data_IF_049183484733
#
_entry.id   IF_049183484733
#
_cell.length_a   1.000
_cell.length_b   1.000
_cell.length_c   1.000
_cell.angle_alpha   90.00
_cell.angle_beta   90.00
_cell.angle_gamma   90.00
#
_symmetry.space_group_name_H-M   'P 1'
#
loop_
_entity.id
_entity.type
_entity.pdbx_description
1 polymer ?
#
# COMPACT_ATOMS: atom_id res chain seq x y z
N UNK A 1 22.75 -41.05 -27.03
CA UNK A 1 22.78 -39.90 -27.92
C UNK A 1 21.84 -39.23 -27.54
N UNK A 2 22.62 -37.95 -26.46
CA UNK A 2 21.74 -36.92 -25.66
C UNK A 2 22.16 -35.91 -26.55
N UNK A 3 20.58 -35.02 -26.56
CA UNK A 3 20.94 -33.66 -27.40
C UNK A 3 20.53 -33.12 -26.04
N UNK A 4 21.75 -32.14 -25.81
CA UNK A 4 21.90 -31.12 -25.04
C UNK A 4 21.19 -30.25 -25.98
N UNK A 5 20.18 -28.98 -25.25
CA UNK A 5 19.79 -27.36 -26.52
C UNK A 5 20.53 -26.89 -25.37
N UNK A 6 21.01 -25.88 -25.76
CA UNK A 6 21.65 -24.90 -25.32
C UNK A 6 20.97 -23.92 -25.69
N UNK A 7 20.83 -22.93 -24.60
CA UNK A 7 19.71 -21.76 -24.66
C UNK A 7 20.68 -20.12 -24.75
N UNK A 8 21.19 -20.12 -25.86
CA UNK A 8 21.78 -18.76 -25.87
C UNK A 8 21.29 -17.49 -25.42
N UNK A 9 21.51 -16.88 -24.52
CA UNK A 9 20.82 -15.87 -23.91
C UNK A 9 21.50 -14.41 -24.53
N UNK A 10 20.98 -13.80 -25.93
CA UNK A 10 21.24 -12.55 -25.92
C UNK A 10 21.28 -11.36 -25.77
N UNK A 11 22.16 -10.58 -25.11
CA UNK A 11 21.82 -9.55 -24.11
C UNK A 11 21.95 -8.51 -25.25
N UNK A 12 20.90 -7.93 -26.16
CA UNK A 12 21.02 -6.84 -27.09
C UNK A 12 21.38 -5.43 -25.72
N UNK A 13 22.08 -4.56 -25.39
CA UNK A 13 21.91 -3.51 -24.64
C UNK A 13 21.82 -2.40 -25.71
N UNK A 14 20.72 -1.57 -25.88
CA UNK A 14 20.75 -0.53 -27.33
C UNK A 14 20.80 0.80 -26.10
N UNK A 15 21.86 1.67 -26.15
CA UNK A 15 22.28 2.89 -25.57
C UNK A 15 21.61 3.70 -26.45
N UNK A 16 20.60 4.46 -26.34
CA UNK A 16 20.40 5.60 -27.16
C UNK A 16 20.41 6.20 -26.43
N UNK A 17 21.41 7.66 -26.67
CA UNK A 17 21.32 8.74 -26.37
C UNK A 17 20.70 9.46 -27.22
N UNK A 18 20.01 10.62 -26.72
CA UNK A 18 19.15 11.29 -27.19
C UNK A 18 18.24 12.36 -26.35
N UNK A 19 18.65 13.73 -26.42
CA UNK A 19 17.93 14.57 -25.64
C UNK A 19 16.63 14.92 -25.16
N UNK A 20 16.80 14.96 -23.79
CA UNK A 20 15.83 16.80 -23.10
C UNK A 20 14.80 16.73 -23.60
N UNK A 21 13.84 15.65 -22.90
CA UNK A 21 12.09 15.78 -22.43
C UNK A 21 11.88 15.37 -21.21
N UNK A 22 11.44 15.86 -20.62
CA UNK A 22 10.92 15.33 -18.68
C UNK A 22 9.65 14.77 -19.27
N UNK A 23 9.49 13.64 -19.65
CA UNK A 23 8.82 12.49 -19.66
C UNK A 23 8.74 11.77 -18.40
N UNK A 24 7.63 12.21 -17.67
CA UNK A 24 7.41 11.20 -16.32
C UNK A 24 7.64 9.60 -16.80
N UNK A 25 8.18 9.24 -16.48
CA UNK A 25 8.01 7.56 -17.00
C UNK A 25 6.91 7.03 -15.66
N UNK A 26 6.10 6.92 -16.72
CA UNK A 26 4.89 5.85 -15.93
C UNK A 26 5.64 4.34 -15.92
N UNK A 27 5.60 4.45 -14.58
CA UNK A 27 6.16 3.05 -14.06
C UNK A 27 4.59 1.72 -14.73
N UNK A 28 4.43 1.25 -15.83
CA UNK A 28 3.86 -0.09 -16.28
C UNK A 28 3.35 -1.01 -15.36
N UNK A 29 2.74 -1.04 -14.91
CA UNK A 29 1.93 -2.57 -13.94
C UNK A 29 2.30 -3.51 -14.57
N UNK A 30 3.14 -4.46 -13.90
CA UNK A 30 3.31 -6.01 -14.74
C UNK A 30 2.36 -6.62 -13.48
N UNK A 31 1.08 -6.88 -14.65
CA UNK A 31 -0.06 -7.76 -13.65
C UNK A 31 0.41 -9.13 -14.75
N UNK A 32 0.91 -10.00 -13.91
CA UNK A 32 1.17 -11.45 -14.58
C UNK A 32 -0.10 -12.17 -14.95
N UNK A 33 -0.44 -12.28 -16.17
CA UNK A 33 -1.75 -12.96 -17.01
C UNK A 33 -1.21 -14.82 -16.79
N UNK A 34 -2.67 -14.84 -15.73
CA UNK A 34 -2.95 -16.49 -15.20
C UNK A 34 -2.05 -17.03 -13.46
N UNK A 35 -2.74 -15.95 -12.89
CA UNK A 35 -2.57 -17.30 -11.86
C UNK A 35 -4.13 -18.25 -11.06
N UNK A 36 -4.15 -19.43 -11.55
CA UNK A 36 -5.19 -20.20 -11.46
C UNK A 36 -4.62 -21.47 -10.22
N UNK A 37 -3.45 -21.30 -10.26
CA UNK A 37 -2.99 -21.58 -8.81
C UNK A 37 -3.55 -20.82 -7.73
N UNK A 38 -4.51 -21.22 -6.98
CA UNK A 38 -4.18 -20.55 -5.60
C UNK A 38 -3.40 -21.55 -4.90
N UNK A 39 -2.38 -20.45 -4.40
CA UNK A 39 -1.66 -21.14 -3.56
C UNK A 39 -1.84 -21.69 -2.19
N UNK A 40 -1.53 -22.83 -1.84
CA UNK A 40 -1.53 -23.08 -0.19
C UNK A 40 -1.13 -22.18 0.57
N UNK A 41 -2.35 -21.32 1.58
CA UNK A 41 -2.09 -20.57 2.13
C UNK A 41 -0.44 -21.03 3.02
N UNK A 42 0.61 -19.82 2.82
CA UNK A 42 1.54 -20.64 3.74
C UNK A 42 1.69 -19.81 4.90
N UNK A 43 2.15 -21.04 5.71
CA UNK A 43 1.66 -20.59 7.37
C UNK A 43 2.74 -19.99 8.01
N UNK A 44 2.65 -18.92 8.82
CA UNK A 44 4.15 -17.86 9.01
C UNK A 44 3.72 -17.79 10.56
N UNK A 45 5.22 -17.73 11.15
CA UNK A 45 4.94 -16.96 12.72
C UNK A 45 5.21 -15.03 12.77
N UNK A 46 4.87 -14.74 11.58
CA UNK A 46 5.41 -13.07 11.64
C UNK A 46 3.59 -13.00 11.47
N UNK A 47 3.72 -12.35 12.94
CA UNK A 47 2.18 -11.72 13.13
C UNK A 47 2.02 -10.46 11.95
N UNK A 48 2.69 -9.47 11.99
CA UNK A 48 2.83 -8.69 11.09
C UNK A 48 2.47 -9.02 9.15
N UNK A 49 3.46 -10.07 8.90
CA UNK A 49 3.31 -10.76 7.69
C UNK A 49 1.91 -11.27 7.49
N UNK A 50 1.32 -11.89 8.46
CA UNK A 50 0.15 -12.46 8.39
C UNK A 50 -1.11 -11.48 8.68
N UNK A 51 -0.81 -10.51 9.27
CA UNK A 51 -1.72 -9.36 9.14
C UNK A 51 -2.06 -8.53 7.97
N UNK A 52 -1.14 -8.70 7.02
CA UNK A 52 -0.88 -8.04 5.55
C UNK A 52 -1.26 -8.72 4.75
N UNK A 53 -1.27 -9.92 5.09
CA UNK A 53 -1.51 -10.73 4.04
C UNK A 53 -3.07 -11.32 4.10
N UNK A 54 -3.57 -11.06 5.27
CA UNK A 54 -5.33 -11.07 5.21
C UNK A 54 -6.06 -10.32 5.72
N UNK A 55 -5.42 -9.09 6.17
CA UNK A 55 -6.55 -8.27 6.71
C UNK A 55 -7.42 -8.26 7.58
N UNK A 56 -7.51 -9.09 8.63
CA UNK A 56 -7.70 -9.88 9.64
C UNK A 56 -7.92 -8.79 10.90
N UNK A 57 -8.74 -8.39 10.80
CA UNK A 57 -8.84 -8.02 13.21
C UNK A 57 -7.96 -9.13 13.40
N UNK A 58 -8.25 -9.94 13.49
CA UNK A 58 -7.58 -11.32 14.26
C UNK A 58 -6.21 -11.21 14.39
N UNK A 59 -5.82 -11.13 13.32
CA UNK A 59 -4.27 -11.05 12.98
C UNK A 59 -3.52 -9.21 13.18
N UNK A 60 -4.04 -8.17 13.40
CA UNK A 60 -3.66 -7.24 13.15
C UNK A 60 -3.96 -6.41 14.38
N UNK A 61 -4.85 -7.02 15.50
CA UNK A 61 -5.18 -6.18 16.97
C UNK A 61 -4.20 -6.74 17.80
N UNK A 62 -3.47 -5.06 18.53
CA UNK A 62 -2.68 -5.01 19.38
C UNK A 62 -0.87 -5.35 19.03
N UNK A 63 -0.74 -5.48 17.64
CA UNK A 63 0.39 -5.18 16.48
C UNK A 63 1.38 -3.83 17.28
N UNK A 64 2.15 -4.06 18.37
CA UNK A 64 3.40 -2.81 18.25
C UNK A 64 4.75 -3.37 17.67
N UNK A 65 4.88 -2.22 17.09
CA UNK A 65 6.67 -2.08 16.21
C UNK A 65 7.43 -1.64 16.91
N UNK A 66 8.16 -2.56 16.84
CA UNK A 66 9.71 -1.58 17.67
C UNK A 66 10.93 -2.10 16.93
N UNK A 67 12.03 -2.06 17.56
CA UNK A 67 13.46 -2.17 16.98
C UNK A 67 13.77 -3.53 17.40
N UNK A 68 13.19 -4.23 18.27
CA UNK A 68 13.33 -5.93 18.29
C UNK A 68 12.30 -6.76 17.86
N UNK A 69 11.39 -5.93 16.76
CA UNK A 69 10.40 -6.42 15.75
C UNK A 69 9.16 -6.41 16.28
N UNK A 70 8.10 -7.87 16.12
CA UNK A 70 6.55 -7.40 16.30
C UNK A 70 6.28 -7.82 17.55
N UNK A 71 5.90 -7.19 18.47
CA UNK A 71 4.83 -7.40 19.41
C UNK A 71 3.40 -7.70 19.50
N UNK A 72 3.00 -8.71 20.12
CA UNK A 72 1.36 -8.59 20.62
C UNK A 72 0.90 -8.45 21.42
N UNK A 73 0.68 -7.12 21.76
CA UNK A 73 -0.41 -6.98 23.09
C UNK A 73 -1.81 -7.18 23.35
N UNK A 74 -2.27 -8.15 23.81
CA UNK A 74 -3.64 -8.21 24.09
C UNK A 74 -4.48 -7.05 24.96
N UNK A 75 -5.23 -5.72 24.13
CA UNK A 75 -5.61 -5.08 25.13
C UNK A 75 -4.94 -4.12 24.51
N UNK A 76 -3.85 -4.13 24.05
CA UNK A 76 -2.59 -2.97 24.01
C UNK A 76 -2.97 -2.10 23.17
N UNK A 77 -2.27 -0.49 23.34
CA UNK A 77 -2.07 0.08 21.53
C UNK A 77 -1.64 -0.70 20.69
N UNK A 78 -2.49 -0.67 19.45
CA UNK A 78 -2.13 -1.41 18.21
C UNK A 78 -1.05 0.09 17.24
N UNK A 79 -0.12 -0.27 16.78
CA UNK A 79 0.67 0.60 15.44
C UNK A 79 -0.15 0.37 14.29
N UNK A 80 -1.05 -0.75 13.87
CA UNK A 80 -1.91 -0.77 13.31
C UNK A 80 -3.43 -0.18 12.93
N UNK A 81 -3.75 0.14 12.01
CA UNK A 81 -5.26 0.40 12.40
C UNK A 81 -5.80 -0.15 11.10
N UNK A 82 -6.38 -0.84 11.19
CA UNK A 82 -7.49 -1.07 10.00
C UNK A 82 -8.19 -0.37 9.50
N UNK A 83 -8.40 -0.14 8.14
CA UNK A 83 -9.30 0.54 7.26
C UNK A 83 -9.86 -0.16 6.37
N UNK A 84 -11.43 0.31 5.86
CA UNK A 84 -12.26 -0.23 4.58
C UNK A 84 -11.86 0.83 3.89
N UNK A 85 -11.60 1.01 2.67
CA UNK A 85 -11.36 1.51 1.57
C UNK A 85 -12.84 0.79 0.53
N UNK A 86 -13.91 2.02 0.50
CA UNK A 86 -14.78 1.64 0.14
C UNK A 86 -14.86 2.63 -1.44
N UNK A 87 -14.79 1.91 -2.79
CA UNK A 87 -14.92 2.38 -3.87
C UNK A 87 -16.18 2.03 -4.94
N UNK A 88 -16.92 3.21 -4.53
CA UNK A 88 -18.18 3.73 -5.56
C UNK A 88 -17.92 3.32 -6.82
N UNK A 89 -18.30 2.68 -7.74
CA UNK A 89 -17.93 2.43 -9.27
C UNK A 89 -19.32 2.96 -9.93
N UNK A 90 -20.68 3.40 -8.83
CA UNK A 90 -21.79 4.09 -9.70
C UNK A 90 -21.61 5.50 -9.39
N UNK A 91 -21.35 6.45 -10.38
CA UNK A 91 -20.99 7.45 -10.10
C UNK A 91 -23.05 8.07 -10.67
N UNK A 92 -23.49 8.46 -9.44
CA UNK A 92 -24.88 9.42 -9.79
C UNK A 92 -24.71 10.54 -9.89
N UNK A 93 -23.29 11.19 -10.15
CA UNK A 93 -23.29 12.36 -10.18
C UNK A 93 -23.06 12.61 -11.61
N UNK A 94 -22.93 11.74 -12.66
CA UNK A 94 -22.25 12.10 -13.95
C UNK A 94 -20.95 12.70 -14.32
N UNK A 95 -20.11 12.14 -13.39
CA UNK A 95 -18.32 12.96 -13.76
C UNK A 95 -17.93 11.15 -13.50
N UNK A 96 -17.62 10.91 -14.67
CA UNK A 96 -16.99 9.43 -14.61
C UNK A 96 -15.82 9.09 -13.69
N UNK A 97 -15.70 9.33 -12.09
CA UNK A 97 -14.47 9.34 -11.75
C UNK A 97 -15.06 8.76 -10.30
N UNK A 98 -14.70 7.39 -10.09
CA UNK A 98 -14.81 6.58 -8.99
C UNK A 98 -14.69 6.99 -7.74
N UNK A 99 -16.04 6.95 -6.79
CA UNK A 99 -15.41 7.78 -5.48
C UNK A 99 -15.00 7.23 -4.57
N UNK A 100 -14.10 7.78 -3.83
CA UNK A 100 -13.40 6.62 -2.87
C UNK A 100 -13.84 7.03 -1.66
N UNK A 101 -14.38 6.18 -0.41
CA UNK A 101 -14.30 6.78 1.00
C UNK A 101 -13.90 5.77 1.74
N UNK A 102 -13.61 6.53 3.42
CA UNK A 102 -12.42 5.37 4.24
C UNK A 102 -13.35 5.08 5.44
N UNK A 103 -13.73 3.77 6.03
CA UNK A 103 -13.95 3.40 6.94
C UNK A 103 -12.87 2.70 8.01
N UNK A 104 -12.79 3.27 9.33
CA UNK A 104 -12.45 2.95 10.22
C UNK A 104 -12.72 2.14 10.61
N UNK A 105 -12.41 0.89 11.19
CA UNK A 105 -12.70 -0.28 11.99
C UNK A 105 -12.67 0.72 13.08
N UNK A 106 -13.53 0.85 14.05
CA UNK A 106 -13.50 1.19 15.62
C UNK A 106 -14.52 0.27 16.04
N UNK A 107 -14.35 -1.07 15.91
CA UNK A 107 -15.16 -2.15 17.23
C UNK A 107 -16.45 -2.05 17.09
N UNK A 108 -17.10 -1.75 15.79
CA UNK A 108 -18.70 -2.21 15.96
C UNK A 108 -19.06 -2.65 14.31
N UNK A 109 -19.42 -3.79 14.70
CA UNK A 109 -20.21 -4.76 13.50
C UNK A 109 -21.08 -3.72 12.77
N UNK A 110 -20.99 -2.86 11.55
CA UNK A 110 -22.25 -2.42 10.64
C UNK A 110 -21.86 -3.25 10.04
N UNK A 111 -22.60 -4.40 9.42
CA UNK A 111 -22.75 -5.41 8.21
C UNK A 111 -23.23 -4.06 7.21
N UNK A 112 -22.98 -3.27 6.30
CA UNK A 112 -23.68 -3.11 5.31
C UNK A 112 -23.32 -3.69 3.96
N UNK A 113 -24.66 -4.55 4.02
CA UNK A 113 -24.50 -5.29 2.73
C UNK A 113 -23.82 -4.49 1.20
N UNK A 114 -23.11 -5.33 0.96
CA UNK A 114 -22.25 -4.95 -0.52
C UNK A 114 -23.04 -4.17 -1.38
N UNK A 115 -23.08 -3.46 -1.64
CA UNK A 115 -24.49 -1.94 -2.47
C UNK A 115 -23.50 -2.70 -3.57
N UNK A 116 -24.64 -3.24 -4.77
CA UNK A 116 -24.21 -3.61 -5.94
C UNK A 116 -23.17 -2.24 -6.25
N UNK A 117 -22.40 -2.52 -7.24
CA UNK A 117 -21.40 -1.22 -7.49
C UNK A 117 -20.19 -0.98 -7.11
N UNK A 118 -19.95 -1.63 -5.74
CA UNK A 118 -18.81 -0.92 -5.05
C UNK A 118 -17.77 -2.08 -4.48
N UNK A 119 -16.50 -1.42 -4.27
CA UNK A 119 -15.25 -2.52 -4.49
C UNK A 119 -14.63 -2.42 -2.79
N UNK A 120 -15.00 -2.82 -1.52
CA UNK A 120 -14.35 -3.07 -0.35
C UNK A 120 -12.98 -3.34 -0.21
N UNK A 121 -12.15 -2.79 -0.19
CA UNK A 121 -10.55 -3.05 0.23
C UNK A 121 -10.04 -3.03 1.54
N UNK A 122 -9.62 -4.29 2.20
CA UNK A 122 -9.01 -3.78 3.44
C UNK A 122 -7.89 -3.35 3.47
N UNK A 123 -7.12 -2.67 4.51
CA UNK A 123 -6.00 -2.16 4.98
C UNK A 123 -5.48 -2.10 6.09
N UNK A 124 -3.99 -2.15 6.16
CA UNK A 124 -3.70 -2.11 7.17
C UNK A 124 -2.39 -0.62 7.58
N UNK A 125 -3.27 0.78 8.13
CA UNK A 125 -2.79 2.04 8.08
C UNK A 125 -1.75 1.63 9.34
N UNK A 126 -0.18 2.34 8.97
CA UNK A 126 0.88 2.34 9.68
C UNK A 126 1.40 3.98 9.56
N UNK A 127 1.31 4.44 10.67
CA UNK A 127 2.16 5.88 10.78
C UNK A 127 3.26 5.83 11.09
N UNK A 128 4.14 6.70 9.85
CA UNK A 128 5.14 6.58 9.83
C UNK A 128 5.59 7.95 9.71
N UNK A 129 5.97 8.92 10.99
CA UNK A 129 6.47 10.13 10.22
C UNK A 129 7.83 10.98 9.52
N UNK A 130 7.09 11.56 8.89
CA UNK A 130 8.40 12.48 8.15
C UNK A 130 8.62 13.73 8.57
N UNK A 131 9.80 14.38 8.21
CA UNK A 131 10.00 15.91 8.69
C UNK A 131 9.23 16.58 8.12
N UNK A 132 8.86 17.75 8.69
CA UNK A 132 8.00 18.95 7.70
C UNK A 132 8.36 19.04 6.27
N UNK A 133 8.20 19.17 5.27
CA UNK A 133 8.26 19.54 4.06
C UNK A 133 9.16 18.55 3.64
N UNK A 134 9.09 17.20 4.08
CA UNK A 134 9.73 16.22 3.44
C UNK A 134 9.20 14.63 3.21
N UNK A 135 10.23 14.29 2.58
CA UNK A 135 9.97 12.87 1.80
C UNK A 135 10.89 11.91 2.20
N UNK A 136 11.85 12.25 3.32
CA UNK A 136 12.96 11.21 3.52
C UNK A 136 12.72 11.01 4.66
N UNK A 137 12.71 9.69 5.01
CA UNK A 137 12.65 8.57 6.22
C UNK A 137 13.22 8.81 7.27
N UNK A 138 12.77 9.39 8.36
CA UNK A 138 13.47 9.76 9.69
C UNK A 138 14.34 8.67 9.88
N UNK A 139 15.59 9.19 11.10
CA UNK A 139 16.43 8.20 11.16
C UNK A 139 15.51 7.20 12.68
N UNK A 140 14.58 8.04 13.54
CA UNK A 140 13.40 7.33 14.55
C UNK A 140 12.78 6.37 13.82
N UNK A 141 12.28 6.30 12.37
CA UNK A 141 11.26 5.35 11.61
C UNK A 141 11.97 4.06 11.10
N UNK A 142 13.12 4.09 11.22
CA UNK A 142 13.81 3.12 10.23
C UNK A 142 13.58 1.63 11.01
N UNK A 143 13.82 1.60 12.24
CA UNK A 143 13.61 0.43 12.70
C UNK A 143 11.83 -0.17 12.27
N UNK A 144 10.93 0.88 12.15
CA UNK A 144 9.89 0.63 11.83
C UNK A 144 9.40 0.12 10.72
N UNK A 145 10.02 0.35 10.15
CA UNK A 145 9.91 0.34 8.58
C UNK A 145 10.88 -1.34 8.15
N UNK A 146 11.91 -1.24 8.86
CA UNK A 146 12.85 -2.31 8.83
C UNK A 146 11.64 -3.34 9.03
N UNK A 147 11.48 -3.10 10.49
CA UNK A 147 10.03 -4.70 10.81
C UNK A 147 9.20 -4.81 9.88
N UNK A 148 8.32 -3.74 9.00
CA UNK A 148 7.80 -3.79 8.17
C UNK A 148 8.17 -4.16 6.89
N UNK A 149 9.49 -4.37 6.46
CA UNK A 149 10.29 -5.03 5.35
C UNK A 149 10.48 -6.05 5.48
N UNK A 150 10.43 -6.59 6.93
CA UNK A 150 10.42 -7.62 7.09
C UNK A 150 9.39 -9.03 6.67
N UNK A 151 8.05 -8.17 7.51
CA UNK A 151 6.84 -8.83 7.32
C UNK A 151 7.06 -8.88 5.77
N UNK A 152 7.17 -8.36 4.85
CA UNK A 152 7.22 -8.34 3.47
C UNK A 152 7.94 -8.61 2.50
N UNK A 153 8.89 -9.23 3.44
CA UNK A 153 9.94 -10.48 2.60
C UNK A 153 9.58 -11.87 3.12
N UNK A 154 8.57 -11.70 3.81
CA UNK A 154 7.85 -13.33 4.49
C UNK A 154 7.53 -14.04 3.08
N UNK A 155 7.35 -15.27 3.20
CA UNK A 155 6.90 -16.19 2.09
C UNK A 155 5.60 -15.72 1.75
N UNK A 156 4.55 -15.74 3.05
CA UNK A 156 3.03 -15.51 2.97
C UNK A 156 3.02 -14.25 2.15
N UNK A 157 3.74 -13.46 1.82
CA UNK A 157 3.50 -12.15 0.70
C UNK A 157 4.11 -12.04 -0.51
N UNK A 158 4.41 -13.12 -0.58
CA UNK A 158 5.41 -13.55 -1.83
C UNK A 158 4.64 -13.23 -2.94
N UNK A 159 4.74 -12.87 -4.13
CA UNK A 159 3.96 -12.65 -5.51
C UNK A 159 2.76 -12.08 -5.65
N UNK A 160 1.85 -11.68 -3.84
CA UNK A 160 0.95 -10.67 -3.37
C UNK A 160 1.41 -9.63 -4.40
N UNK A 161 0.17 -9.08 -4.60
CA UNK A 161 0.40 -7.47 -4.94
C UNK A 161 -0.22 -6.62 -4.31
N UNK A 162 0.57 -5.24 -3.57
CA UNK A 162 -0.15 -4.11 -2.70
C UNK A 162 -0.18 -2.71 -3.48
N UNK A 163 -1.12 -1.79 -2.84
CA UNK A 163 -0.77 -0.77 -3.24
C UNK A 163 -0.34 -0.43 -1.97
N UNK A 164 0.61 0.87 -1.61
CA UNK A 164 1.64 1.30 -0.70
C UNK A 164 1.03 2.73 -0.84
N UNK A 165 -0.17 3.30 -0.27
CA UNK A 165 -0.85 4.64 -0.26
C UNK A 165 -0.36 5.69 0.90
N UNK A 166 0.21 6.40 0.69
CA UNK A 166 0.82 7.74 1.34
C UNK A 166 -0.84 8.74 1.37
N UNK A 167 -0.46 9.06 3.05
CA UNK A 167 -1.81 10.09 3.25
C UNK A 167 -1.04 11.47 3.35
N UNK A 168 -1.03 12.59 3.81
CA UNK A 168 -1.37 13.74 4.14
C UNK A 168 -2.25 14.33 5.30
N UNK A 169 -1.99 15.21 6.54
CA UNK A 169 -3.02 16.13 6.73
C UNK A 169 -3.36 17.24 6.23
N UNK A 170 -4.25 18.00 6.35
CA UNK A 170 -4.84 18.94 5.66
C UNK A 170 -4.32 20.10 5.37
N UNK A 171 -3.25 19.99 5.81
CA UNK A 171 -2.28 20.99 5.91
C UNK A 171 -1.32 21.63 4.77
N UNK A 172 -1.76 22.83 4.16
CA UNK A 172 -1.22 23.02 2.42
C UNK A 172 -1.95 22.91 1.06
N UNK A 173 -1.68 22.57 0.46
CA UNK A 173 -2.69 23.23 -0.75
C UNK A 173 -2.37 21.46 -1.27
N UNK A 174 -4.33 21.29 -2.00
CA UNK A 174 -4.11 19.47 -2.28
C UNK A 174 -3.48 18.99 -3.31
N UNK A 175 -2.87 19.98 -4.49
CA UNK A 175 -1.70 19.52 -5.61
C UNK A 175 -0.35 19.54 -4.39
N UNK A 176 0.07 19.87 -3.20
CA UNK A 176 0.88 19.69 -2.77
C UNK A 176 1.13 18.60 -1.89
N UNK A 177 0.27 18.28 -1.49
CA UNK A 177 0.00 17.37 -0.37
C UNK A 177 -0.50 15.84 -1.33
N UNK A 178 -1.11 15.76 -2.69
CA UNK A 178 -0.79 14.88 -3.16
C UNK A 178 0.99 14.72 -3.87
N UNK A 179 1.55 15.08 -4.08
CA UNK A 179 2.87 15.35 -4.93
C UNK A 179 3.43 15.05 -3.55
N UNK A 180 3.22 15.25 -2.54
CA UNK A 180 4.04 15.33 -1.33
C UNK A 180 3.87 13.36 -0.97
N UNK A 181 2.47 13.45 -0.58
CA UNK A 181 1.92 11.77 -0.24
C UNK A 181 2.83 10.64 -1.32
N UNK A 182 2.73 11.08 -2.65
CA UNK A 182 3.35 10.16 -3.50
C UNK A 182 4.75 9.90 -3.34
N UNK A 183 5.84 10.67 -3.09
CA UNK A 183 6.94 10.69 -3.02
C UNK A 183 7.15 10.23 -1.74
N UNK A 184 6.51 10.04 -0.75
CA UNK A 184 6.58 9.35 0.87
C UNK A 184 6.48 7.92 0.77
N UNK A 185 4.83 7.51 0.07
CA UNK A 185 4.66 6.03 -0.10
C UNK A 185 6.07 5.59 -1.03
N UNK A 186 6.84 6.36 -2.09
CA UNK A 186 7.96 5.68 -3.07
C UNK A 186 8.78 5.76 -2.50
N UNK A 187 9.42 6.05 -1.28
CA UNK A 187 10.16 6.17 -0.36
C UNK A 187 10.47 4.86 0.34
N UNK A 188 9.01 4.93 1.41
CA UNK A 188 8.65 3.51 1.68
C UNK A 188 8.93 2.56 0.61
N UNK A 189 8.29 2.06 -0.26
CA UNK A 189 8.06 1.72 -1.30
C UNK A 189 9.97 0.74 -1.34
N UNK A 190 10.65 2.26 -1.69
CA UNK A 190 12.04 1.55 -2.11
C UNK A 190 12.76 1.12 -0.73
N UNK A 191 12.43 1.47 0.27
CA UNK A 191 12.55 0.97 1.83
C UNK A 191 12.42 -0.16 1.94
N UNK A 192 11.15 -0.63 1.75
CA UNK A 192 10.61 -2.80 1.57
C UNK A 192 11.40 -2.99 0.78
N UNK A 193 11.67 -2.59 -0.86
CA UNK A 193 12.35 -3.47 -1.90
C UNK A 193 13.78 -3.75 -1.45
N UNK A 194 14.23 -2.66 -0.72
CA UNK A 194 15.99 -2.93 -0.36
C UNK A 194 15.82 -3.83 0.62
N UNK A 195 14.65 -3.65 1.79
CA UNK A 195 14.86 -4.65 2.76
C UNK A 195 14.55 -5.99 2.44
N UNK A 196 14.39 -6.72 1.17
CA UNK A 196 14.32 -7.89 0.34
C UNK A 196 12.44 -8.26 0.66
N UNK A 197 11.60 -7.36 0.09
CA UNK A 197 10.14 -7.56 -0.05
C UNK A 197 9.99 -8.48 -1.07
N UNK A 198 8.87 -9.43 -1.36
CA UNK A 198 8.58 -10.24 -2.15
C UNK A 198 7.69 -10.01 -2.96
N UNK A 199 6.56 -9.23 -2.73
CA UNK A 199 5.29 -8.72 -2.73
C UNK A 199 5.62 -7.78 -4.15
N UNK A 200 5.02 -7.34 -4.71
CA UNK A 200 4.92 -6.38 -6.02
C UNK A 200 3.99 -5.30 -5.06
N UNK A 201 4.49 -3.62 -5.01
CA UNK A 201 4.44 -2.98 -4.37
C UNK A 201 3.91 -1.49 -5.29
N UNK A 202 2.87 -1.21 -5.61
CA UNK A 202 2.63 0.23 -5.97
C UNK A 202 2.53 1.37 -5.52
N UNK A 203 3.26 1.98 -5.28
CA UNK A 203 3.09 3.42 -4.36
C UNK A 203 1.91 4.39 -5.04
N UNK A 204 1.29 4.92 -4.72
CA UNK A 204 -0.15 6.15 -4.81
C UNK A 204 0.18 7.12 -3.60
N UNK A 205 -0.08 8.23 -4.08
CA UNK A 205 -0.37 9.09 -3.36
C UNK A 205 -1.93 9.79 -3.20
N UNK A 206 -2.11 9.88 -2.26
CA UNK A 206 -3.61 10.46 -1.87
C UNK A 206 -3.68 12.12 -1.51
N UNK A 207 -2.90 12.50 -1.07
CA UNK A 207 -2.67 13.85 -0.23
C UNK A 207 -3.48 13.88 0.82
N UNK A 208 -4.77 14.94 1.20
CA UNK A 208 -4.85 14.94 2.04
C UNK A 208 -6.89 14.08 2.27
N UNK A 209 -7.20 14.04 0.82
CA UNK A 209 -8.52 13.59 0.10
C UNK A 209 -9.16 12.32 1.20
N UNK A 210 -8.44 11.63 1.66
CA UNK A 210 -8.76 10.11 2.30
C UNK A 210 -8.51 10.80 3.67
N UNK A 211 -8.97 12.00 4.65
CA UNK A 211 -8.75 11.47 6.20
C UNK A 211 -9.25 10.77 6.93
N UNK A 212 -8.10 10.36 8.12
CA UNK A 212 -9.18 9.32 8.42
C UNK A 212 -9.51 9.64 10.24
N UNK A 213 -9.20 11.41 10.39
CA UNK A 213 -9.58 12.30 11.36
C UNK A 213 -10.39 12.89 10.20
N UNK A 214 -11.29 13.12 9.26
CA UNK A 214 -11.77 14.59 9.19
C UNK A 214 -12.39 15.53 10.36
N UNK A 215 -12.83 15.29 11.25
CA UNK A 215 -13.14 16.30 12.22
C UNK A 215 -12.15 17.01 12.59
N UNK A 216 -10.74 16.44 12.87
CA UNK A 216 -9.40 17.31 12.56
C UNK A 216 -8.37 17.45 11.82
N UNK A 217 -8.68 17.98 10.62
CA UNK A 217 -8.22 17.81 9.32
C UNK A 217 -6.10 17.94 9.42
N UNK A 218 -5.68 18.55 10.11
CA UNK A 218 -4.44 18.66 10.80
C UNK A 218 -4.01 17.78 11.89
N UNK A 219 -4.46 16.40 11.88
CA UNK A 219 -4.77 15.47 12.96
C UNK A 219 -2.93 14.47 12.32
N UNK A 220 -2.09 14.55 13.85
CA UNK A 220 -1.58 13.43 12.92
C UNK A 220 -1.35 11.78 12.80
N UNK A 221 -2.49 11.26 13.04
CA UNK A 221 -3.57 10.03 12.87
C UNK A 221 -3.93 10.01 10.78
N UNK A 222 -4.14 11.46 10.28
CA UNK A 222 -3.60 11.52 8.77
C UNK A 222 -2.78 11.16 8.55
N UNK A 223 -1.11 11.95 9.01
CA UNK A 223 -0.26 11.42 8.04
C UNK A 223 0.22 10.05 8.40
N UNK A 224 -0.56 9.30 7.61
CA UNK A 224 0.09 7.52 7.37
C UNK A 224 0.15 6.97 6.41
N UNK A 225 0.85 5.93 5.89
CA UNK A 225 0.91 4.99 5.05
C UNK A 225 -0.18 3.94 5.10
N UNK A 226 -0.79 3.66 4.53
CA UNK A 226 -1.75 2.12 4.51
C UNK A 226 -1.00 1.77 3.24
N UNK A 227 -1.27 0.35 3.82
CA UNK A 227 -0.85 -1.37 2.86
C UNK A 227 -1.71 -1.76 2.59
N UNK A 228 -2.66 -1.83 1.04
CA UNK A 228 -3.69 -2.43 0.58
C UNK A 228 -3.69 -3.84 -0.02
N UNK A 229 -3.61 -4.54 0.10
CA UNK A 229 -3.47 -5.79 -0.27
C UNK A 229 -4.79 -5.70 -1.72
N UNK A 230 -4.45 -6.49 -2.71
CA UNK A 230 -5.02 -5.99 -3.95
C UNK A 230 -4.94 -7.29 -4.86
N UNK A 231 -6.26 -8.03 -5.03
CA UNK A 231 -6.84 -9.04 -5.62
C UNK A 231 -7.36 -9.19 -6.80
N UNK A 232 -8.23 -9.16 -7.43
CA UNK A 232 -8.74 -9.31 -9.09
C UNK A 232 -8.81 -8.01 -9.33
N UNK A 233 -9.31 -7.25 -8.32
CA UNK A 233 -9.72 -5.56 -9.08
C UNK A 233 -8.92 -4.95 -8.69
N UNK A 234 -7.41 -4.97 -8.89
CA UNK A 234 -6.04 -4.39 -8.47
C UNK A 234 -6.13 -3.08 -9.49
N UNK A 235 -6.53 -3.48 -10.71
CA UNK A 235 -6.30 -2.35 -11.97
C UNK A 235 -7.07 -0.79 -11.67
N UNK A 236 -8.28 -1.67 -11.18
CA UNK A 236 -10.05 -0.50 -11.09
C UNK A 236 -9.55 -0.16 -9.31
N UNK A 237 -8.71 -0.88 -8.79
CA UNK A 237 -8.98 0.03 -7.34
C UNK A 237 -7.51 0.81 -7.48
N UNK A 238 -6.49 0.54 -8.20
CA UNK A 238 -5.54 1.47 -8.56
C UNK A 238 -5.77 2.68 -8.88
N UNK A 239 -6.96 2.54 -10.15
CA UNK A 239 -6.64 3.27 -10.90
C UNK A 239 -7.89 5.34 -10.09
N UNK A 240 -8.63 4.23 -9.35
CA UNK A 240 -9.41 4.72 -8.13
C UNK A 240 -8.30 5.84 -7.87
N UNK A 241 -7.73 5.18 -6.81
CA UNK A 241 -7.07 5.75 -6.25
C UNK A 241 -5.90 6.98 -6.68
N UNK A 242 -5.64 6.78 -7.73
CA UNK A 242 -4.89 7.57 -8.76
C UNK A 242 -5.61 9.00 -9.27
N UNK A 243 -7.09 8.39 -9.44
CA UNK A 243 -7.72 9.80 -9.93
C UNK A 243 -8.20 10.65 -8.61
N UNK A 244 -7.65 10.55 -7.53
CA UNK A 244 -7.82 11.39 -6.65
C UNK A 244 -7.60 12.70 -6.32
N UNK A 245 -5.70 12.49 -7.10
CA UNK A 245 -4.82 13.01 -7.59
C UNK A 245 -4.56 13.82 -8.52
N UNK A 246 -5.30 13.73 -9.43
CA UNK A 246 -5.85 13.82 -11.37
C UNK A 246 -6.51 15.60 -11.08
#
# INVERSE_FOLDING_TARGET
MTHKFSYSLCFIISVCLLSGASSAQQLEIYIPENSTNVPEEKETDNILARCLATGLEEYCAGISLNANGTTLEANGPSDITLETFIIDLNDDTGTAKPRVTVKTDTGGAADTGQQTGSIDVKSAGIEIEFDFNSHKLRADQLDKVSVIATAFADDINAGKLYAIVGHTDGKGSDTYNCKLSAKRAATITSALLVGGAKAYLQPIGVGEVLLKDAANPANAQNRRVSFLKLDDNAETVINAFKALCD
#
